data_IF_181135374403
#
_entry.id   IF_181135374403
#
_cell.length_a   1.000
_cell.length_b   1.000
_cell.length_c   1.000
_cell.angle_alpha   90.00
_cell.angle_beta   90.00
_cell.angle_gamma   90.00
#
_symmetry.space_group_name_H-M   'P 1'
#
loop_
_entity.id
_entity.type
_entity.pdbx_description
1 polymer ?
#
# COMPACT_ATOMS: atom_id res chain seq x y z
N UNK A 1 11.99 14.22 18.69
CA UNK A 1 11.20 13.75 17.65
C UNK A 1 9.68 13.56 17.62
N UNK A 2 9.25 12.34 18.50
CA UNK A 2 8.01 12.30 19.28
C UNK A 2 7.34 13.32 19.33
N UNK A 3 7.17 14.28 20.27
CA UNK A 3 6.82 15.67 20.74
C UNK A 3 6.61 16.61 19.41
N UNK A 4 7.03 16.56 18.81
CA UNK A 4 7.19 18.17 17.44
C UNK A 4 6.15 16.85 16.15
N UNK A 5 6.41 15.22 16.70
CA UNK A 5 5.05 14.88 15.46
C UNK A 5 3.64 15.21 15.90
N UNK A 6 3.62 14.50 17.58
CA UNK A 6 2.43 14.92 18.09
C UNK A 6 1.96 16.53 18.01
N UNK A 7 2.84 17.43 17.93
CA UNK A 7 2.07 18.79 17.94
C UNK A 7 1.46 18.87 16.54
N UNK A 8 2.33 18.26 15.78
CA UNK A 8 1.79 18.36 14.07
C UNK A 8 0.48 18.05 14.04
N UNK A 9 0.27 16.58 14.69
CA UNK A 9 -0.90 15.97 14.69
C UNK A 9 -1.74 16.62 15.46
N UNK A 10 -1.64 17.37 16.56
CA UNK A 10 -2.73 18.46 17.33
C UNK A 10 -3.07 19.70 16.52
N UNK A 11 -2.24 19.65 15.76
CA UNK A 11 -3.06 21.01 14.82
C UNK A 11 -3.61 21.03 13.61
N UNK A 12 -3.33 19.53 13.30
CA UNK A 12 -4.46 19.07 12.45
C UNK A 12 -5.42 18.29 12.71
N UNK A 13 -6.17 17.95 13.89
CA UNK A 13 -7.42 18.00 14.53
C UNK A 13 -8.34 18.54 13.98
N UNK A 14 -9.55 18.32 14.11
CA UNK A 14 -10.98 19.12 13.71
C UNK A 14 -11.18 19.51 14.62
N UNK A 15 -10.56 20.75 15.41
CA UNK A 15 -12.16 20.80 16.71
C UNK A 15 -13.14 21.46 16.06
N UNK A 16 -13.88 21.95 16.58
CA UNK A 16 -15.32 22.58 16.36
C UNK A 16 -14.76 23.78 15.08
N UNK A 17 -13.29 24.93 14.87
CA UNK A 17 -12.74 25.73 14.20
C UNK A 17 -12.30 25.00 13.30
N UNK A 18 -12.67 25.61 12.01
CA UNK A 18 -12.14 24.85 10.39
C UNK A 18 -10.43 24.25 10.90
N UNK A 19 -9.63 23.41 10.47
CA UNK A 19 -8.55 22.88 10.35
C UNK A 19 -7.59 23.96 9.91
N UNK A 20 -6.85 24.90 10.54
CA UNK A 20 -5.64 26.46 10.42
C UNK A 20 -4.91 25.89 9.24
N UNK A 21 -4.15 24.47 9.10
CA UNK A 21 -3.53 23.90 8.48
C UNK A 21 -3.45 23.50 7.24
N UNK A 22 -4.68 23.05 6.58
CA UNK A 22 -5.19 22.39 5.77
C UNK A 22 -5.24 22.87 4.27
N UNK A 23 -5.63 24.38 4.76
CA UNK A 23 -5.64 25.54 3.11
C UNK A 23 -4.40 25.84 2.77
N UNK A 24 -3.34 25.63 3.87
CA UNK A 24 -2.11 26.59 3.77
C UNK A 24 -0.98 25.88 2.37
N UNK A 25 -1.01 26.20 1.30
CA UNK A 25 -0.20 25.62 0.02
C UNK A 25 1.49 26.04 0.49
N UNK A 26 1.97 26.76 1.31
CA UNK A 26 3.14 26.92 2.10
C UNK A 26 3.28 25.58 3.30
N UNK A 27 2.92 25.11 3.83
CA UNK A 27 3.05 24.16 4.72
C UNK A 27 2.65 23.01 3.81
N UNK A 28 1.65 23.07 3.32
CA UNK A 28 1.35 21.63 2.33
C UNK A 28 3.23 21.32 1.14
N UNK A 29 3.45 22.67 0.82
CA UNK A 29 5.12 22.21 -0.03
C UNK A 29 6.39 21.56 0.86
N UNK A 30 6.04 22.39 2.43
CA UNK A 30 6.89 22.04 3.13
C UNK A 30 7.14 20.82 3.58
N UNK A 31 5.92 20.26 4.07
CA UNK A 31 5.74 18.80 4.40
C UNK A 31 6.05 17.61 3.07
N UNK A 32 5.52 18.33 2.03
CA UNK A 32 6.02 17.51 0.66
C UNK A 32 7.71 17.45 0.53
N UNK A 33 8.15 18.71 0.86
CA UNK A 33 9.72 18.18 0.60
C UNK A 33 10.37 17.10 1.64
N UNK A 34 10.29 17.42 3.01
CA UNK A 34 10.02 16.48 3.99
C UNK A 34 9.46 15.00 3.85
N UNK A 35 8.08 14.47 3.16
CA UNK A 35 8.20 13.26 3.06
C UNK A 35 9.08 12.75 1.92
N UNK A 36 9.53 13.44 0.97
CA UNK A 36 10.84 13.39 0.07
C UNK A 36 11.93 13.28 0.63
N UNK A 37 12.54 13.46 1.30
CA UNK A 37 13.40 13.27 1.93
C UNK A 37 13.77 12.18 3.22
N UNK A 38 12.12 12.00 3.93
CA UNK A 38 12.17 10.83 4.69
C UNK A 38 11.80 9.13 3.60
N UNK A 39 11.20 9.65 2.73
CA UNK A 39 11.22 8.38 1.71
C UNK A 39 11.96 7.99 1.24
N UNK A 40 13.05 9.07 0.82
CA UNK A 40 14.46 8.61 0.16
C UNK A 40 15.22 7.93 1.64
N UNK A 41 15.61 8.29 2.64
CA UNK A 41 16.27 7.47 3.42
C UNK A 41 16.18 6.48 3.31
N UNK A 42 14.55 5.86 4.05
CA UNK A 42 13.64 4.69 3.43
C UNK A 42 14.23 3.81 2.42
N UNK A 43 14.40 4.00 1.13
CA UNK A 43 15.05 3.84 0.12
C UNK A 43 16.52 3.47 0.20
N UNK A 44 17.53 4.01 0.64
CA UNK A 44 18.14 4.16 0.54
C UNK A 44 18.53 2.98 1.54
N UNK A 45 18.58 2.80 2.82
CA UNK A 45 18.29 1.55 3.74
C UNK A 45 17.60 0.33 2.77
N UNK A 46 16.79 0.18 2.43
CA UNK A 46 16.57 -0.95 1.10
C UNK A 46 17.32 -1.13 0.71
N UNK A 47 17.35 0.14 -0.32
CA UNK A 47 19.05 -0.45 -1.75
C UNK A 47 20.34 -0.68 -1.01
N UNK A 48 20.67 -0.51 0.13
CA UNK A 48 22.64 -0.47 0.42
C UNK A 48 22.53 -1.14 2.04
N UNK A 49 21.40 -1.36 2.49
CA UNK A 49 21.63 -2.51 3.77
C UNK A 49 20.74 -3.58 3.89
N UNK A 50 20.15 -3.86 2.55
CA UNK A 50 18.85 -5.22 2.37
C UNK A 50 19.80 -6.43 2.21
N UNK A 51 20.31 -6.85 3.07
CA UNK A 51 21.08 -7.78 3.56
C UNK A 51 21.23 -7.99 5.42
N UNK A 52 20.06 -8.90 5.25
CA UNK A 52 20.13 -9.53 6.78
C UNK A 52 20.46 -9.17 8.00
N UNK A 53 21.06 -8.07 8.34
CA UNK A 53 21.69 -7.87 9.61
C UNK A 53 20.84 -7.28 10.48
N UNK A 54 20.62 -7.98 12.23
CA UNK A 54 19.84 -6.86 13.08
C UNK A 54 19.64 -5.11 12.89
N UNK A 55 21.07 -5.05 12.39
CA UNK A 55 21.22 -3.63 12.31
C UNK A 55 20.43 -2.99 11.31
N UNK A 56 19.86 -4.17 10.12
CA UNK A 56 18.85 -3.46 9.27
C UNK A 56 17.52 -3.33 9.35
N UNK A 57 17.19 -4.19 10.31
CA UNK A 57 16.11 -4.27 11.22
C UNK A 57 15.41 -3.40 12.13
N UNK A 58 16.48 -2.65 12.95
CA UNK A 58 16.18 -1.52 13.72
C UNK A 58 16.37 -0.15 12.74
N UNK A 59 17.31 -0.01 11.50
CA UNK A 59 17.07 1.00 10.93
C UNK A 59 15.37 0.89 9.89
N UNK A 60 15.46 0.30 9.27
CA UNK A 60 14.25 -0.24 8.03
C UNK A 60 12.85 -0.22 9.56
N UNK A 61 12.84 -0.04 10.52
CA UNK A 61 11.51 0.23 11.15
C UNK A 61 11.68 1.46 11.47
N UNK A 62 12.54 1.87 12.53
CA UNK A 62 12.72 3.22 12.38
C UNK A 62 12.31 4.50 10.89
N UNK A 63 12.40 4.20 9.82
CA UNK A 63 12.01 4.49 8.25
C UNK A 63 11.12 4.38 8.50
N UNK A 64 10.24 2.82 7.99
CA UNK A 64 8.93 2.37 8.09
C UNK A 64 8.04 3.24 9.52
N UNK A 65 8.57 3.37 10.56
CA UNK A 65 7.53 4.16 11.33
C UNK A 65 7.63 5.91 10.79
N UNK A 66 8.55 6.61 10.45
CA UNK A 66 8.72 7.78 9.62
C UNK A 66 7.62 7.86 8.33
N UNK A 67 7.78 6.71 7.65
CA UNK A 67 6.58 6.52 6.71
C UNK A 67 5.33 6.54 7.01
N UNK A 68 4.99 5.70 7.79
CA UNK A 68 3.71 5.99 8.58
C UNK A 68 3.30 6.85 9.14
N UNK A 69 4.15 7.57 10.58
CA UNK A 69 3.93 8.95 10.65
C UNK A 69 3.54 10.03 8.91
N UNK A 70 3.77 10.04 8.62
CA UNK A 70 4.18 10.93 7.53
C UNK A 70 2.54 10.60 6.52
N UNK A 71 2.50 9.17 6.46
CA UNK A 71 1.12 8.69 5.57
C UNK A 71 -0.12 9.33 6.26
N UNK A 72 0.24 9.58 7.39
CA UNK A 72 -1.30 10.16 8.48
C UNK A 72 -1.37 11.54 8.50
N UNK A 73 -0.12 12.30 8.50
CA UNK A 73 -0.29 13.68 7.87
C UNK A 73 -0.51 14.45 6.51
N UNK A 74 0.30 13.13 5.44
CA UNK A 74 -0.72 13.38 4.42
C UNK A 74 -1.82 12.98 3.60
N UNK A 75 -2.49 12.50 4.45
CA UNK A 75 -3.98 12.05 4.20
C UNK A 75 -4.70 13.27 5.21
N UNK A 76 -4.69 14.24 5.92
CA UNK A 76 -4.74 15.19 6.65
C UNK A 76 -5.03 16.62 5.52
N UNK A 77 -3.51 16.97 4.84
CA UNK A 77 -3.43 17.35 4.17
C UNK A 77 -3.71 17.66 3.16
N UNK A 78 -4.76 16.66 2.55
CA UNK A 78 -4.99 15.90 1.47
C UNK A 78 -4.06 16.29 0.07
N UNK A 79 -3.19 15.58 0.40
CA UNK A 79 -1.73 15.36 0.00
C UNK A 79 -1.20 13.70 -0.62
N UNK A 80 -1.93 13.13 -0.36
CA UNK A 80 -1.95 11.02 -0.21
C UNK A 80 -1.16 10.68 -1.40
N UNK A 81 -1.41 11.45 -2.53
CA UNK A 81 -1.08 11.31 -3.95
C UNK A 81 0.76 11.02 -3.91
N UNK A 82 1.18 11.99 -2.84
CA UNK A 82 2.71 11.67 -3.02
C UNK A 82 2.81 10.41 -2.41
N UNK A 83 2.46 9.96 -1.24
CA UNK A 83 3.01 8.48 -0.34
C UNK A 83 2.72 7.52 -2.12
N UNK A 84 1.40 7.60 -2.45
CA UNK A 84 0.63 6.68 -3.41
C UNK A 84 1.90 6.51 -4.55
N UNK A 85 2.29 7.60 -4.82
CA UNK A 85 3.31 7.73 -6.13
C UNK A 85 4.37 6.97 -5.98
N UNK A 86 5.15 7.49 -4.87
CA UNK A 86 6.59 7.05 -4.45
C UNK A 86 6.70 5.19 -4.04
N UNK A 87 5.28 4.76 -3.29
CA UNK A 87 5.34 3.76 -2.98
C UNK A 87 4.62 2.88 -4.33
N UNK A 88 3.94 3.45 -4.91
CA UNK A 88 3.88 2.26 -6.36
C UNK A 88 5.01 2.32 -6.90
N UNK A 89 5.60 3.10 -7.12
CA UNK A 89 7.10 3.30 -8.53
C UNK A 89 8.12 2.44 -7.46
N UNK A 90 8.12 2.36 -5.90
CA UNK A 90 9.32 1.65 -5.74
C UNK A 90 8.52 0.57 -4.66
N UNK A 91 7.13 -0.15 -5.34
CA UNK A 91 6.98 -1.28 -4.89
C UNK A 91 7.82 -2.49 -4.76
N UNK A 92 8.38 -2.97 -6.78
CA UNK A 92 9.17 -3.82 -6.75
C UNK A 92 10.34 -4.43 -6.00
N UNK A 93 11.16 -3.11 -5.55
CA UNK A 93 12.10 -3.29 -4.22
C UNK A 93 11.75 -3.54 -2.93
N UNK A 94 10.44 -2.74 -2.27
CA UNK A 94 9.66 -2.94 -1.11
C UNK A 94 9.50 -4.79 -1.33
N UNK A 95 8.61 -5.17 -2.28
CA UNK A 95 8.51 -6.56 -1.87
C UNK A 95 9.59 -7.19 -2.50
N UNK A 96 10.66 -7.16 -3.34
CA UNK A 96 12.01 -7.83 -3.20
C UNK A 96 12.63 -8.21 -1.68
N UNK A 97 12.79 -7.18 -0.89
CA UNK A 97 13.16 -7.08 0.15
C UNK A 97 12.77 -7.74 1.14
N UNK A 98 11.66 -7.54 1.82
CA UNK A 98 10.33 -7.89 2.51
C UNK A 98 9.84 -8.99 2.63
N UNK A 99 10.06 -10.07 1.44
CA UNK A 99 9.85 -11.78 0.96
C UNK A 99 10.57 -12.36 1.39
N UNK A 100 12.09 -11.44 2.13
CA UNK A 100 12.99 -12.42 2.77
C UNK A 100 12.67 -13.31 4.11
N UNK A 101 11.90 -14.40 3.90
CA UNK A 101 11.79 -15.17 5.84
C UNK A 101 12.84 -14.76 6.71
N UNK A 102 13.58 -14.28 6.36
CA UNK A 102 14.62 -14.04 7.65
C UNK A 102 14.32 -12.99 8.68
N UNK A 103 13.35 -11.90 7.64
CA UNK A 103 12.90 -10.65 8.04
C UNK A 103 12.00 -10.74 9.59
N UNK A 104 11.98 -10.37 10.60
CA UNK A 104 10.68 -10.38 11.49
C UNK A 104 9.17 -9.99 10.89
N UNK A 105 8.01 -10.47 11.70
CA UNK A 105 6.70 -10.83 11.38
C UNK A 105 6.45 -8.88 11.55
N UNK A 106 6.63 -8.29 12.89
CA UNK A 106 6.63 -7.38 12.99
C UNK A 106 7.13 -5.75 11.74
N UNK A 107 8.01 -5.77 11.04
CA UNK A 107 8.65 -5.45 10.09
C UNK A 107 7.75 -5.65 9.18
N UNK A 108 7.78 -6.62 8.53
CA UNK A 108 6.28 -7.32 7.43
C UNK A 108 5.16 -7.00 7.91
N UNK A 109 4.64 -6.64 8.83
CA UNK A 109 2.94 -6.20 9.04
C UNK A 109 3.92 -4.76 9.28
N UNK A 110 4.40 -4.05 9.34
CA UNK A 110 4.45 -2.32 9.29
C UNK A 110 4.36 -1.68 7.90
N UNK A 111 4.75 -2.85 6.68
CA UNK A 111 4.48 -2.88 5.49
C UNK A 111 3.58 -2.76 4.87
N UNK A 112 2.94 -4.12 5.54
CA UNK A 112 1.82 -4.41 4.71
C UNK A 112 0.63 -3.09 5.32
N UNK A 113 0.65 -2.88 6.93
CA UNK A 113 0.25 -1.53 7.06
C UNK A 113 0.03 -0.46 6.03
N UNK A 114 0.76 0.13 5.63
CA UNK A 114 1.62 0.84 4.70
C UNK A 114 0.92 1.05 3.13
N UNK A 115 1.13 -0.46 3.30
CA UNK A 115 0.61 -0.92 1.90
C UNK A 115 -0.62 -1.15 1.45
N UNK A 116 -1.92 -1.29 2.40
CA UNK A 116 -2.92 -1.52 2.66
C UNK A 116 -3.84 -0.26 2.44
N UNK A 117 -3.05 1.05 2.99
CA UNK A 117 -3.36 2.13 2.62
C UNK A 117 -2.98 2.97 1.17
N UNK A 118 -2.19 2.35 0.83
CA UNK A 118 -1.69 3.09 -0.73
C UNK A 118 -2.93 2.18 -1.57
N UNK A 119 -3.15 0.54 -1.07
CA UNK A 119 -4.46 -0.23 -2.21
C UNK A 119 -5.33 0.59 -2.19
N UNK A 120 -5.88 1.47 -0.97
CA UNK A 120 -7.51 1.46 -0.16
C UNK A 120 -7.55 2.95 -1.34
N UNK A 121 -6.01 3.61 -1.48
CA UNK A 121 -6.48 4.89 -1.85
C UNK A 121 -6.64 5.03 -3.24
N UNK A 122 -5.95 4.30 -3.61
CA UNK A 122 -5.84 3.88 -5.26
C UNK A 122 -7.48 3.19 -5.51
N UNK A 123 -7.72 2.02 -4.64
CA UNK A 123 -8.50 1.39 -5.06
C UNK A 123 -10.07 1.67 -4.95
N UNK A 124 -10.38 2.33 -4.20
CA UNK A 124 -11.24 3.24 -4.13
C UNK A 124 -11.42 4.65 -4.79
N UNK A 125 -10.78 5.03 -5.29
CA UNK A 125 -10.31 6.15 -6.44
C UNK A 125 -10.10 7.39 -5.34
N UNK A 126 -9.73 7.50 -4.36
CA UNK A 126 -9.73 8.30 -3.43
C UNK A 126 -8.58 9.35 -4.34
N UNK A 127 -7.20 8.46 -4.41
CA UNK A 127 -5.74 8.72 -5.31
C UNK A 127 -5.69 8.31 -6.68
N UNK A 128 -5.74 9.13 -8.05
CA UNK A 128 -6.10 8.28 -8.89
C UNK A 128 -4.20 8.32 -9.62
N UNK A 129 -3.93 7.35 -10.03
CA UNK A 129 -2.24 7.57 -10.66
C UNK A 129 -2.93 6.48 -12.56
N UNK A 130 -1.81 6.68 -12.91
CA UNK A 130 -1.92 5.97 -14.21
C UNK A 130 -2.38 4.23 -14.57
N UNK A 131 -3.24 4.31 -15.80
CA UNK A 131 -3.37 2.90 -15.94
C UNK A 131 -2.25 1.46 -15.66
N UNK A 132 -1.11 2.07 -16.11
CA UNK A 132 0.10 1.22 -15.98
C UNK A 132 0.90 1.23 -15.15
N UNK A 133 0.40 1.85 -13.73
CA UNK A 133 1.26 2.18 -12.04
C UNK A 133 -0.43 1.10 -12.03
N UNK A 134 -1.13 1.13 -11.80
CA UNK A 134 -2.01 0.85 -11.14
C UNK A 134 -2.16 -1.21 -11.77
N UNK A 135 -1.59 -1.21 -12.66
CA UNK A 135 -1.39 -2.65 -13.16
C UNK A 135 0.18 -3.08 -12.76
N UNK A 136 0.84 -2.17 -12.07
CA UNK A 136 2.13 -2.54 -11.69
C UNK A 136 2.08 -2.64 -10.59
N UNK A 137 1.15 -1.83 -9.77
CA UNK A 137 0.77 -2.17 -8.20
C UNK A 137 -0.04 -3.39 -7.70
N UNK A 138 -1.08 -4.00 -8.67
CA UNK A 138 -1.35 -5.43 -8.55
C UNK A 138 -0.30 -6.16 -8.48
N UNK A 139 0.28 -6.54 -10.09
CA UNK A 139 1.56 -7.51 -10.04
C UNK A 139 2.24 -7.33 -9.37
N UNK A 140 2.62 -6.08 -8.46
CA UNK A 140 3.77 -6.29 -7.31
C UNK A 140 3.65 -6.95 -6.15
N UNK A 141 2.33 -6.43 -5.58
CA UNK A 141 1.60 -6.86 -4.16
C UNK A 141 0.61 -7.83 -4.36
N UNK A 142 -0.21 -8.14 -5.11
CA UNK A 142 -0.89 -9.66 -5.27
C UNK A 142 0.16 -11.00 -4.60
N UNK A 143 0.87 -10.92 -4.95
CA UNK A 143 1.80 -12.38 -4.70
C UNK A 143 2.10 -12.45 -3.08
N UNK A 144 2.92 -11.21 -3.15
CA UNK A 144 3.50 -10.87 -1.85
C UNK A 144 2.45 -11.32 -0.58
N UNK A 145 0.79 -10.50 -0.92
CA UNK A 145 -0.30 -10.15 0.32
C UNK A 145 -0.65 -11.63 0.34
N UNK A 146 -0.63 -12.49 -0.54
CA UNK A 146 -1.25 -13.84 -0.54
C UNK A 146 0.19 -14.43 0.35
N UNK A 147 1.93 -14.67 0.14
CA UNK A 147 2.69 -15.17 0.81
C UNK A 147 2.61 -14.73 2.34
N UNK A 148 2.55 -13.35 2.55
CA UNK A 148 2.53 -12.98 4.03
C UNK A 148 1.22 -13.61 4.78
N UNK A 149 0.18 -13.39 4.13
CA UNK A 149 -1.25 -14.28 5.26
C UNK A 149 -1.05 -15.41 5.64
N UNK A 150 -0.36 -16.10 4.94
CA UNK A 150 0.21 -17.80 5.84
C UNK A 150 0.89 -17.20 6.92
N UNK A 151 1.87 -16.45 6.62
CA UNK A 151 3.54 -16.23 7.58
C UNK A 151 2.44 -15.36 8.94
N UNK A 152 1.67 -14.28 8.88
CA UNK A 152 1.00 -13.30 10.18
C UNK A 152 0.09 -14.20 10.81
N UNK A 153 -0.64 -14.93 9.95
CA UNK A 153 -1.79 -15.62 11.00
C UNK A 153 -1.42 -15.98 12.28
N UNK A 154 0.21 -16.91 12.22
CA UNK A 154 0.78 -17.98 12.89
C UNK A 154 1.48 -16.79 14.18
N UNK A 155 1.55 -15.62 13.96
CA UNK A 155 2.68 -14.92 14.43
C UNK A 155 1.89 -13.91 15.36
N UNK A 156 0.74 -13.12 14.81
CA UNK A 156 0.17 -11.75 16.07
C UNK A 156 -1.39 -11.90 16.21
N UNK A 157 -2.11 -11.18 16.53
CA UNK A 157 -3.42 -10.27 17.36
C UNK A 157 -4.42 -10.76 16.17
N UNK A 158 -5.27 -11.89 16.09
CA UNK A 158 -5.72 -12.51 14.99
C UNK A 158 -6.78 -10.99 14.27
N UNK A 159 -7.30 -10.77 15.25
CA UNK A 159 -8.37 -9.43 15.05
C UNK A 159 -8.08 -8.88 14.32
N UNK A 160 -6.90 -7.48 14.43
CA UNK A 160 -6.48 -6.14 13.78
C UNK A 160 -6.05 -6.73 12.15
N UNK A 161 -5.12 -7.95 12.17
CA UNK A 161 -4.41 -8.60 11.58
C UNK A 161 -5.30 -9.19 10.09
N UNK A 162 -6.51 -9.82 10.57
CA UNK A 162 -7.74 -10.22 9.60
C UNK A 162 -8.30 -8.65 9.27
N UNK A 163 -8.88 -7.50 9.92
CA UNK A 163 -9.57 -6.52 9.29
C UNK A 163 -8.27 -5.88 8.47
N UNK A 164 -6.79 -5.92 8.91
CA UNK A 164 -6.22 -5.10 7.63
C UNK A 164 -6.29 -6.50 6.27
N UNK A 165 -6.29 -7.91 6.32
CA UNK A 165 -6.40 -8.38 5.65
C UNK A 165 -7.46 -8.33 4.41
N UNK A 166 -8.77 -8.10 4.76
CA UNK A 166 -10.02 -7.84 4.59
C UNK A 166 -9.64 -6.77 3.49
N UNK A 167 -9.26 -5.64 4.45
CA UNK A 167 -8.89 -4.09 3.80
C UNK A 167 -8.11 -4.58 2.32
N UNK A 168 -7.22 -5.36 2.55
CA UNK A 168 -6.17 -5.60 1.30
C UNK A 168 -7.02 -5.83 0.15
N UNK A 169 -7.75 -7.19 0.58
CA UNK A 169 -8.60 -7.97 -0.53
C UNK A 169 -9.45 -6.95 -0.97
N UNK A 170 -10.37 -6.01 -0.64
CA UNK A 170 -11.24 -5.59 -0.94
C UNK A 170 -10.58 -4.23 -1.88
N UNK A 171 -9.77 -3.64 -1.28
CA UNK A 171 -8.81 -2.87 -2.31
C UNK A 171 -8.32 -2.84 -3.52
N UNK A 172 -7.68 -4.48 -3.43
CA UNK A 172 -7.11 -5.00 -4.58
C UNK A 172 -8.22 -5.64 -5.73
N UNK A 173 -9.55 -5.86 -5.28
CA UNK A 173 -10.79 -6.46 -6.16
C UNK A 173 -11.51 -5.25 -6.79
N UNK A 174 -11.59 -4.49 -6.09
CA UNK A 174 -11.77 -2.91 -6.54
C UNK A 174 -10.84 -2.06 -7.81
N UNK A 175 -9.85 -2.52 -7.37
CA UNK A 175 -8.35 -1.92 -7.81
C UNK A 175 -8.39 -2.83 -9.52
N UNK A 176 -8.39 -4.11 -9.02
CA UNK A 176 -8.67 -5.22 -10.72
C UNK A 176 -9.19 -4.91 -11.44
N UNK A 177 -10.78 -4.76 -10.62
CA UNK A 177 -12.29 -4.33 -11.50
C UNK A 177 -11.98 -2.95 -12.65
N UNK A 178 -10.92 -1.96 -12.29
CA UNK A 178 -10.68 -0.66 -12.51
C UNK A 178 -9.63 -0.59 -13.72
N UNK A 179 -9.02 -1.89 -13.93
CA UNK A 179 -7.83 -2.04 -14.97
C UNK A 179 -8.83 -1.95 -16.56
N UNK A 180 -7.98 -1.99 -17.63
CA UNK A 180 -8.15 -2.41 -18.52
C UNK A 180 -8.71 -3.70 -18.77
N UNK A 181 -9.61 -4.85 -19.79
CA UNK A 181 -10.32 -5.84 -19.90
C UNK A 181 -9.24 -6.39 -20.44
N UNK A 182 -7.91 -6.43 -20.56
CA UNK A 182 -6.72 -7.17 -21.17
C UNK A 182 -6.10 -7.59 -19.48
N UNK A 183 -5.64 -6.93 -19.04
CA UNK A 183 -4.82 -6.55 -18.15
C UNK A 183 -5.39 -7.39 -16.80
N UNK A 184 -7.09 -7.61 -16.65
CA UNK A 184 -8.06 -7.87 -15.85
C UNK A 184 -7.86 -9.20 -16.03
N UNK A 185 -7.33 -9.66 -17.74
CA UNK A 185 -7.49 -11.31 -17.77
C UNK A 185 -6.18 -11.53 -17.41
N UNK A 186 -4.76 -11.16 -17.72
CA UNK A 186 -4.06 -11.28 -17.32
C UNK A 186 -3.50 -11.76 -15.42
N UNK A 187 -3.90 -10.57 -14.89
CA UNK A 187 -4.11 -10.63 -13.33
C UNK A 187 -5.02 -12.34 -12.57
N UNK A 188 -6.43 -12.40 -13.56
CA UNK A 188 -7.80 -13.05 -13.16
C UNK A 188 -7.02 -14.40 -13.46
N UNK A 189 -5.70 -14.71 -14.83
CA UNK A 189 -5.26 -15.78 -15.57
C UNK A 189 -4.40 -16.33 -14.62
N UNK A 190 -3.55 -15.44 -13.95
CA UNK A 190 -2.36 -15.70 -12.93
C UNK A 190 -3.04 -16.48 -11.73
N UNK A 191 -4.36 -15.34 -10.83
CA UNK A 191 -4.62 -15.99 -9.46
C UNK A 191 -5.26 -17.57 -9.71
N UNK A 192 -5.92 -17.52 -10.52
CA UNK A 192 -6.92 -18.87 -11.10
C UNK A 192 -5.67 -19.92 -11.06
N UNK A 193 -4.61 -19.97 -12.01
CA UNK A 193 -3.48 -21.00 -11.57
C UNK A 193 -3.12 -21.14 -10.41
N UNK A 194 -2.78 -20.77 -9.55
CA UNK A 194 -2.35 -21.11 -8.11
C UNK A 194 -3.22 -21.60 -7.49
N UNK A 195 -3.04 -22.93 -7.06
CA UNK A 195 -4.12 -23.76 -6.53
C UNK A 195 -4.26 -23.84 -4.83
N UNK A 196 -3.68 -22.77 -4.43
CA UNK A 196 -3.74 -22.47 -3.42
C UNK A 196 -4.48 -20.66 -2.83
N UNK A 197 -5.08 -20.12 -3.94
CA UNK A 197 -5.45 -19.01 -4.10
C UNK A 197 -6.84 -18.98 -3.26
N UNK A 198 -6.87 -19.10 -2.16
CA UNK A 198 -7.80 -18.81 -0.85
C UNK A 198 -7.69 -17.01 -0.89
N UNK A 199 -6.53 -16.18 -1.02
CA UNK A 199 -6.18 -15.42 -0.69
C UNK A 199 -4.83 -13.97 -1.74
N UNK A 200 -5.78 -13.24 -1.70
CA UNK A 200 -6.67 -12.46 -2.03
C UNK A 200 -8.16 -13.25 -2.84
N UNK A 201 -9.13 -13.13 -2.04
CA UNK A 201 -10.61 -14.25 -3.07
C UNK A 201 -10.55 -12.78 -4.31
N UNK A 202 -10.60 -13.27 -5.28
CA UNK A 202 -10.93 -12.41 -6.53
C UNK A 202 -12.09 -12.63 -7.29
N UNK A 203 -12.71 -13.77 -6.77
CA UNK A 203 -14.14 -14.42 -7.50
C UNK A 203 -14.55 -13.20 -7.54
N UNK A 204 -15.41 -11.97 -7.45
CA UNK A 204 -16.27 -11.04 -7.89
C UNK A 204 -15.63 -10.21 -9.03
N UNK A 205 -13.98 -9.63 -9.16
CA UNK A 205 -13.41 -9.22 -9.67
C UNK A 205 -13.36 -10.34 -11.46
N UNK A 206 -13.25 -11.54 -10.96
CA UNK A 206 -13.36 -12.14 -12.10
C UNK A 206 -14.92 -12.92 -13.26
N UNK A 207 -15.68 -12.71 -11.81
CA UNK A 207 -17.26 -12.94 -12.46
C UNK A 207 -17.62 -11.87 -13.22
N UNK A 208 -17.38 -10.64 -12.74
CA UNK A 208 -17.40 -9.47 -14.17
C UNK A 208 -16.77 -9.31 -14.87
N UNK A 209 -15.61 -9.66 -15.03
CA UNK A 209 -14.95 -9.67 -15.92
C UNK A 209 -15.23 -10.53 -17.16
N UNK A 210 -15.66 -11.75 -16.22
CA UNK A 210 -16.29 -12.82 -17.47
C UNK A 210 -17.38 -12.46 -18.08
N UNK A 211 -18.31 -11.79 -17.36
CA UNK A 211 -19.53 -11.14 -17.97
C UNK A 211 -19.20 -9.84 -19.02
N UNK A 212 -18.32 -9.14 -18.33
CA UNK A 212 -17.72 -8.08 -19.87
C UNK A 212 -17.28 -8.66 -20.71
N UNK A 213 -16.58 -9.65 -20.70
CA UNK A 213 -15.83 -10.17 -21.85
C UNK A 213 -17.01 -11.33 -22.60
N UNK A 214 -17.81 -11.58 -22.05
CA UNK A 214 -18.37 -12.71 -23.23
C UNK A 214 -19.46 -11.25 -23.65
N UNK A 215 -19.96 -10.21 -23.08
CA UNK A 215 -21.01 -9.21 -23.76
C UNK A 215 -20.31 -8.79 -24.95
N UNK A 216 -18.71 -8.21 -24.60
CA UNK A 216 -18.28 -7.78 -25.71
C UNK A 216 -18.04 -8.66 -26.86
N UNK A 217 -18.08 -9.41 -27.01
CA UNK A 217 -17.98 -10.91 -27.65
C UNK A 217 -19.35 -10.86 -28.38
N UNK A 218 -20.50 -10.51 -27.97
CA UNK A 218 -21.78 -10.64 -28.32
C UNK A 218 -21.87 -9.36 -29.24
N UNK A 219 -21.26 -8.14 -28.82
CA UNK A 219 -21.42 -6.53 -29.75
C UNK A 219 -20.83 -6.72 -31.17
N UNK A 220 -19.69 -7.92 -31.06
CA UNK A 220 -18.90 -7.87 -32.59
C UNK A 220 -19.65 -8.67 -33.35
#
# INVERSE_FOLDING_TARGET
KVSAQEQIEYMLVEDDDAPLITSDSQIKSAFREKFCELFHRFKDVITIEGGGAETFEDAILEKLADVSWASRVLSRLGSLDELVLAWSDFSPEIVFVFQDPALSSGIKLKVMEITSKVLEAVGYGNVLIPPTQRTGLVKAWLPFVRDMKMVLLEAECVEETMLLYNSIEAAINSLVLSLPSDDQGVILAEWLKNERASYPDLSEAFEVWCFRSKAAKRRL
#
